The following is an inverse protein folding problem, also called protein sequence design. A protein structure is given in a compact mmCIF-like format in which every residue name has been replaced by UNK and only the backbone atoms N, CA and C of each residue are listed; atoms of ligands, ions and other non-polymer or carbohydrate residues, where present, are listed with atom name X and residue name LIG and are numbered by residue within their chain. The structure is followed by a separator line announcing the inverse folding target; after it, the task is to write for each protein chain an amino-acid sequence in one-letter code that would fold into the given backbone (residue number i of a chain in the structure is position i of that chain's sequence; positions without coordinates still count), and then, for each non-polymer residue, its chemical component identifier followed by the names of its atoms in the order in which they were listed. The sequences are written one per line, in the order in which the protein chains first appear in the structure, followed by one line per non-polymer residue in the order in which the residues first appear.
data_IF_917116177741
#
_entry.id   IF_917116177741
#
_cell.length_a   1.000
_cell.length_b   1.000
_cell.length_c   1.000
_cell.angle_alpha   90.00
_cell.angle_beta   90.00
_cell.angle_gamma   90.00
#
_symmetry.space_group_name_H-M   'P 1'
#
loop_
_entity.id
_entity.type
_entity.pdbx_description
1 polymer ?
#
# COMPACT_ATOMS: atom_id res chain seq x y z
N UNK A 1 -34.97 -11.67 3.07
CA UNK A 1 -35.26 -10.90 4.41
C UNK A 1 -36.02 -11.55 4.84
N UNK A 2 -35.62 -12.48 5.54
CA UNK A 2 -36.54 -13.25 6.83
C UNK A 2 -36.62 -12.43 8.41
N UNK A 3 -37.84 -11.72 8.46
CA UNK A 3 -37.97 -10.93 9.79
C UNK A 3 -39.19 -11.80 10.72
N UNK A 4 -39.26 -12.52 10.37
CA UNK A 4 -40.72 -13.72 11.09
C UNK A 4 -40.35 -15.12 10.64
N UNK A 5 -39.33 -16.29 11.45
CA UNK A 5 -38.81 -17.48 11.05
C UNK A 5 -40.69 -18.50 11.38
N UNK A 6 -41.57 -18.14 11.43
CA UNK A 6 -42.90 -18.33 11.09
C UNK A 6 -43.29 -18.15 9.88
N UNK A 7 -43.42 -17.58 8.77
CA UNK A 7 -43.09 -17.09 7.88
C UNK A 7 -41.85 -18.03 6.39
N UNK A 8 -42.19 -19.06 6.71
CA UNK A 8 -40.96 -19.80 5.81
C UNK A 8 -41.46 -19.79 4.60
N UNK A 9 -40.86 -19.10 3.54
CA UNK A 9 -40.63 -19.41 2.43
C UNK A 9 -41.62 -19.23 1.35
N UNK A 10 -42.43 -18.64 1.45
CA UNK A 10 -43.52 -18.21 0.06
C UNK A 10 -42.48 -17.73 -1.45
N UNK A 11 -41.86 -16.51 -0.70
CA UNK A 11 -41.06 -16.00 -2.22
C UNK A 11 -39.52 -16.62 -2.14
N UNK A 12 -39.28 -17.67 -1.46
CA UNK A 12 -37.24 -17.88 -1.42
C UNK A 12 -37.59 -18.70 -3.40
N UNK A 13 -38.45 -19.08 -4.16
CA UNK A 13 -38.90 -20.15 -5.46
C UNK A 13 -37.92 -18.74 -6.33
N UNK A 14 -38.59 -17.58 -5.78
CA UNK A 14 -38.68 -16.58 -6.68
C UNK A 14 -37.13 -16.44 -6.84
N UNK A 15 -36.33 -16.90 -6.24
CA UNK A 15 -35.26 -16.01 -6.42
C UNK A 15 -34.15 -17.83 -7.66
N UNK A 16 -34.81 -18.69 -7.34
CA UNK A 16 -34.10 -19.61 -8.10
C UNK A 16 -34.08 -19.69 -9.74
N UNK A 17 -34.89 -18.51 -10.35
CA UNK A 17 -35.16 -17.95 -11.26
C UNK A 17 -34.10 -17.00 -11.89
N UNK A 18 -32.62 -17.01 -10.58
CA UNK A 18 -31.84 -15.95 -11.18
C UNK A 18 -30.64 -16.61 -11.83
N UNK A 19 -30.67 -18.21 -10.93
CA UNK A 19 -29.81 -19.31 -11.65
C UNK A 19 -28.35 -19.03 -11.18
N UNK A 20 -28.44 -18.34 -10.14
CA UNK A 20 -26.75 -18.40 -9.59
C UNK A 20 -26.69 -19.18 -8.07
N UNK A 21 -27.77 -20.50 -7.77
CA UNK A 21 -27.59 -20.94 -6.85
C UNK A 21 -28.64 -21.33 -5.65
N UNK A 22 -28.41 -21.88 -4.93
CA UNK A 22 -29.15 -22.14 -3.59
C UNK A 22 -29.53 -20.49 -2.82
N UNK A 23 -30.60 -20.15 -2.63
CA UNK A 23 -30.75 -18.70 -1.74
C UNK A 23 -30.75 -19.25 -0.05
N UNK A 24 -29.94 -18.30 0.41
CA UNK A 24 -29.83 -18.65 1.97
C UNK A 24 -30.86 -17.58 2.42
N UNK A 25 -31.90 -17.82 3.43
CA UNK A 25 -32.65 -17.18 4.13
C UNK A 25 -31.89 -16.51 5.24
N UNK A 26 -32.08 -15.58 5.17
CA UNK A 26 -31.22 -14.63 6.45
C UNK A 26 -31.90 -13.29 7.24
N UNK A 27 -31.97 -12.82 8.93
CA UNK A 27 -32.74 -11.93 8.73
C UNK A 27 -31.50 -11.41 9.63
N UNK A 28 -30.76 -10.19 9.20
CA UNK A 28 -29.96 -9.32 9.56
C UNK A 28 -30.64 -8.67 10.83
N UNK A 29 -31.69 -8.17 11.06
CA UNK A 29 -32.61 -7.44 12.53
C UNK A 29 -32.35 -8.08 13.07
N UNK A 30 -32.32 -9.74 13.16
CA UNK A 30 -32.91 -10.97 14.78
C UNK A 30 -31.73 -11.77 14.33
N UNK A 31 -30.74 -11.48 13.38
CA UNK A 31 -30.00 -12.61 13.30
C UNK A 31 -30.07 -13.84 13.10
N UNK A 32 -30.98 -14.46 12.69
CA UNK A 32 -31.28 -15.96 11.97
C UNK A 32 -30.51 -15.82 10.86
N UNK A 33 -30.31 -17.38 10.76
CA UNK A 33 -29.55 -17.71 9.63
C UNK A 33 -27.73 -17.01 9.41
N UNK A 34 -27.57 -16.42 10.01
CA UNK A 34 -26.37 -15.47 9.63
C UNK A 34 -24.91 -17.04 9.85
N UNK A 35 -25.56 -17.76 10.79
CA UNK A 35 -24.34 -18.92 11.14
C UNK A 35 -24.42 -19.93 9.88
N UNK A 36 -25.47 -20.46 8.78
CA UNK A 36 -25.24 -20.75 8.21
C UNK A 36 -24.42 -20.38 6.99
N UNK A 37 -25.15 -18.99 6.83
CA UNK A 37 -24.33 -18.07 5.75
C UNK A 37 -22.36 -17.76 5.50
N UNK A 38 -22.26 -17.77 7.19
CA UNK A 38 -20.77 -17.41 7.88
C UNK A 38 -20.37 -19.43 7.11
N UNK A 39 -20.93 -20.35 7.38
CA UNK A 39 -20.31 -21.33 7.17
C UNK A 39 -20.68 -21.89 5.68
N UNK A 40 -21.68 -21.48 5.01
CA UNK A 40 -21.31 -21.11 3.57
C UNK A 40 -20.20 -20.45 2.96
N UNK A 41 -19.94 -19.28 3.42
CA UNK A 41 -18.89 -18.33 3.11
C UNK A 41 -17.78 -19.26 3.17
N UNK A 42 -17.58 -20.13 4.62
CA UNK A 42 -16.50 -20.80 4.65
C UNK A 42 -16.09 -21.92 3.69
N UNK A 43 -17.09 -22.65 3.66
CA UNK A 43 -17.02 -23.39 2.58
C UNK A 43 -16.95 -23.09 0.88
N UNK A 44 -17.18 -21.86 0.94
CA UNK A 44 -16.91 -21.15 -0.87
C UNK A 44 -15.08 -20.92 -0.59
N UNK A 45 -14.35 -20.98 0.46
CA UNK A 45 -13.05 -20.25 0.42
C UNK A 45 -12.14 -21.19 -0.29
N UNK A 46 -11.13 -20.97 -0.64
CA UNK A 46 -10.50 -21.63 -1.46
C UNK A 46 -9.83 -22.54 0.17
N UNK A 47 -9.22 -23.87 0.25
CA UNK A 47 -8.53 -24.17 1.24
C UNK A 47 -7.42 -23.55 1.05
N UNK A 48 -6.58 -23.50 2.54
CA UNK A 48 -5.58 -21.88 2.60
C UNK A 48 -4.64 -23.19 1.48
N UNK A 49 -3.81 -22.40 0.49
CA UNK A 49 -2.56 -23.24 -0.31
C UNK A 49 -1.60 -23.06 0.89
N UNK A 50 -0.72 -23.99 1.18
CA UNK A 50 -0.11 -23.75 2.13
C UNK A 50 0.75 -22.46 1.90
N UNK A 51 0.69 -21.95 3.02
CA UNK A 51 0.83 -20.63 3.17
C UNK A 51 3.07 -21.01 2.46
N UNK A 52 3.16 -20.46 1.39
CA UNK A 52 4.41 -20.29 0.65
C UNK A 52 4.83 -19.56 2.17
N UNK A 53 6.13 -20.52 2.52
CA UNK A 53 6.93 -19.82 3.64
C UNK A 53 7.49 -18.71 3.21
N UNK A 54 7.40 -17.81 3.91
CA UNK A 54 8.25 -16.33 3.32
C UNK A 54 10.09 -16.74 3.12
N UNK A 55 10.01 -16.36 2.24
CA UNK A 55 12.25 -17.17 1.86
C UNK A 55 12.85 -15.42 2.55
N UNK A 56 12.21 -14.80 3.22
CA UNK A 56 12.61 -13.99 3.67
C UNK A 56 12.04 -13.06 4.77
N UNK A 57 12.21 -14.25 6.02
CA UNK A 57 11.03 -13.83 7.16
C UNK A 57 11.61 -12.34 8.06
N UNK A 58 12.82 -12.34 7.87
CA UNK A 58 13.58 -10.90 8.76
C UNK A 58 13.49 -9.70 7.79
N UNK A 59 13.18 -9.85 6.30
CA UNK A 59 13.21 -8.71 5.51
C UNK A 59 12.79 -7.54 6.08
N UNK A 60 13.42 -6.37 5.80
CA UNK A 60 12.49 -5.27 6.48
C UNK A 60 11.80 -4.78 5.61
N UNK A 61 10.47 -4.28 5.84
CA UNK A 61 9.51 -3.72 4.86
C UNK A 61 9.78 -2.20 4.55
N UNK A 62 9.96 -2.17 3.31
CA UNK A 62 10.36 -0.54 2.68
C UNK A 62 9.50 -0.16 1.82
N UNK A 63 8.32 0.94 2.39
CA UNK A 63 7.87 1.75 1.23
C UNK A 63 8.29 2.70 0.77
N UNK A 64 8.60 3.04 -0.55
CA UNK A 64 8.84 4.44 -1.33
C UNK A 64 7.59 5.30 -2.10
N UNK A 65 7.68 6.21 -0.72
CA UNK A 65 6.23 7.06 -0.54
C UNK A 65 6.47 8.88 -0.98
N UNK A 66 5.64 9.77 -1.44
CA UNK A 66 5.80 10.91 -1.78
C UNK A 66 5.19 11.09 -3.35
N UNK A 67 5.01 12.35 -3.51
CA UNK A 67 4.25 13.51 -4.93
C UNK A 67 4.74 12.40 -5.93
N UNK A 68 3.53 12.24 -7.43
CA UNK A 68 4.30 12.22 -8.47
C UNK A 68 5.43 13.20 -9.17
N UNK A 69 6.42 12.54 -9.91
CA UNK A 69 7.61 13.21 -10.12
C UNK A 69 8.47 13.27 -9.47
N UNK A 70 8.15 13.14 -7.80
CA UNK A 70 9.54 13.45 -7.39
C UNK A 70 10.69 12.19 -7.32
N UNK A 71 10.31 11.55 -7.80
CA UNK A 71 11.84 10.71 -8.16
C UNK A 71 11.08 9.64 -8.18
N UNK A 72 10.31 8.96 -7.26
CA UNK A 72 10.40 7.38 -6.67
C UNK A 72 11.02 6.24 -7.82
N UNK A 73 10.58 6.25 -8.86
CA UNK A 73 10.56 5.44 -9.91
C UNK A 73 12.15 5.55 -9.95
N UNK A 74 12.88 6.42 -9.93
CA UNK A 74 14.56 6.88 -10.37
C UNK A 74 15.44 6.71 -8.97
N UNK A 75 14.88 6.36 -8.15
CA UNK A 75 15.70 5.97 -6.92
C UNK A 75 15.56 4.63 -6.33
N UNK A 76 14.08 3.90 -6.93
CA UNK A 76 13.79 2.47 -7.15
C UNK A 76 14.78 1.73 -8.06
N UNK A 77 15.01 1.79 -9.02
CA UNK A 77 15.44 1.78 -9.81
C UNK A 77 17.28 1.62 -9.57
N UNK A 78 17.58 2.60 -9.12
CA UNK A 78 19.25 2.75 -8.83
C UNK A 78 19.51 2.52 -6.96
N UNK A 79 18.68 1.86 -6.54
CA UNK A 79 18.53 0.85 -5.66
C UNK A 79 19.21 -0.77 -6.65
N UNK A 80 17.75 -0.92 -7.39
CA UNK A 80 18.13 -2.46 -7.86
C UNK A 80 18.98 -2.45 -8.68
N UNK A 81 19.56 -1.38 -9.32
CA UNK A 81 21.07 -1.43 -10.44
C UNK A 81 22.21 -0.98 -10.24
N UNK A 82 22.42 -1.14 -8.19
CA UNK A 82 23.54 -1.12 -7.87
C UNK A 82 24.28 -2.89 -7.60
N UNK A 83 25.55 -2.72 -8.20
CA UNK A 83 26.28 -3.96 -8.09
C UNK A 83 26.40 -4.51 -7.35
N UNK A 84 25.73 -4.60 -5.95
CA UNK A 84 25.65 -5.81 -5.16
C UNK A 84 24.46 -5.70 -4.88
N UNK A 85 23.34 -5.81 -4.84
CA UNK A 85 22.12 -6.32 -4.68
C UNK A 85 21.52 -7.64 -5.76
N UNK A 86 21.30 -8.17 -4.94
CA UNK A 86 20.58 -9.86 -5.38
C UNK A 86 18.82 -9.01 -5.45
N UNK A 87 18.38 -9.32 -6.27
CA UNK A 87 16.82 -9.08 -6.88
C UNK A 87 15.92 -9.91 -6.80
N UNK A 88 15.40 -10.58 -5.87
CA UNK A 88 14.25 -11.30 -6.31
C UNK A 88 12.92 -11.07 -6.23
N UNK A 89 11.71 -11.00 -6.57
CA UNK A 89 10.53 -10.73 -7.25
C UNK A 89 9.88 -12.05 -6.83
N UNK A 90 9.19 -11.54 -5.55
CA UNK A 90 8.35 -12.58 -4.77
C UNK A 90 6.90 -11.72 -5.45
N UNK A 91 6.02 -12.43 -5.76
CA UNK A 91 4.28 -12.43 -6.05
C UNK A 91 3.85 -12.54 -4.54
N UNK A 92 3.44 -11.24 -3.93
CA UNK A 92 3.00 -11.17 -2.84
C UNK A 92 1.24 -11.60 -2.89
N UNK A 93 0.95 -12.83 -1.71
CA UNK A 93 -0.47 -13.50 -1.49
C UNK A 93 -2.19 -12.22 -2.03
N UNK A 94 -1.62 -11.48 -2.50
CA UNK A 94 -2.24 -10.13 -2.65
C UNK A 94 -2.63 -9.70 -4.45
N UNK A 95 -3.69 -10.75 -5.05
CA UNK A 95 -3.32 -10.71 -6.52
C UNK A 95 -2.74 -9.42 -7.74
N UNK A 96 -2.00 -8.11 -6.75
CA UNK A 96 -1.86 -7.24 -7.78
C UNK A 96 -0.34 -6.58 -6.81
N UNK A 97 0.30 -7.14 -5.66
CA UNK A 97 1.47 -6.60 -5.05
C UNK A 97 2.39 -7.66 -5.64
N UNK A 98 3.64 -7.05 -6.70
CA UNK A 98 4.68 -7.35 -6.57
C UNK A 98 5.67 -6.39 -5.91
N UNK A 99 6.06 -6.86 -4.55
CA UNK A 99 7.21 -7.16 -4.11
C UNK A 99 8.54 -7.44 -4.55
N UNK A 100 9.42 -6.53 -3.79
CA UNK A 100 11.02 -6.80 -4.53
C UNK A 100 11.69 -7.24 -3.44
N UNK A 101 12.50 -8.30 -2.82
CA UNK A 101 13.24 -7.89 -2.05
C UNK A 101 15.04 -7.67 -2.47
N UNK A 102 15.63 -6.91 -1.93
CA UNK A 102 16.62 -5.96 -2.09
C UNK A 102 17.84 -6.61 -1.18
N UNK A 103 19.41 -7.62 -1.32
CA UNK A 103 19.68 -7.51 -0.67
C UNK A 103 21.26 -7.21 -0.19
N UNK A 104 21.27 -6.49 0.92
CA UNK A 104 22.94 -5.33 0.76
C UNK A 104 23.28 -5.63 2.31
N UNK A 105 24.98 -5.44 2.06
CA UNK A 105 25.50 -5.88 3.09
C UNK A 105 25.18 -7.36 4.22
N UNK A 106 24.26 -7.92 3.78
CA UNK A 106 24.02 -9.53 4.42
C UNK A 106 22.64 -9.22 5.07
N UNK A 107 21.87 -8.02 4.76
CA UNK A 107 20.54 -7.83 5.05
C UNK A 107 19.78 -7.39 4.17
N UNK A 108 18.12 -7.90 4.33
CA UNK A 108 17.19 -8.39 2.99
C UNK A 108 16.56 -7.01 3.39
N UNK A 109 15.63 -6.17 2.32
CA UNK A 109 14.74 -5.23 2.66
C UNK A 109 14.35 -5.68 1.58
N UNK A 110 12.45 -5.84 2.09
CA UNK A 110 11.58 -5.63 0.94
C UNK A 110 10.50 -4.48 0.49
N UNK A 111 11.18 -4.14 -0.45
CA UNK A 111 10.18 -3.18 -1.19
C UNK A 111 8.82 -3.70 -1.56
N UNK A 112 7.72 -2.87 -1.46
CA UNK A 112 6.48 -2.95 -0.84
C UNK A 112 5.79 -2.58 -2.26
N UNK A 113 4.92 -3.00 -2.32
CA UNK A 113 4.65 -2.78 -3.87
C UNK A 113 5.05 -1.83 -4.70
N UNK A 114 5.55 -2.53 -5.63
CA UNK A 114 6.68 -2.35 -6.85
C UNK A 114 6.27 -1.91 -8.04
N UNK A 115 5.02 -3.04 -7.98
CA UNK A 115 4.31 -2.58 -9.53
C UNK A 115 4.03 -1.39 -9.60
N UNK A 116 3.41 -0.55 -8.97
CA UNK A 116 3.09 1.10 -9.12
C UNK A 116 4.52 1.73 -9.64
N UNK A 117 5.26 1.41 -8.97
CA UNK A 117 6.95 1.77 -9.38
C UNK A 117 7.52 1.84 -10.30
N UNK A 118 7.28 0.69 -11.27
CA UNK A 118 7.47 -0.19 -12.16
C UNK A 118 6.69 0.03 -13.72
N UNK A 119 6.16 0.47 -13.68
CA UNK A 119 5.03 0.63 -14.76
C UNK A 119 4.97 2.90 -14.49
N UNK A 120 5.68 2.92 -16.05
CA UNK A 120 5.46 4.01 -16.27
C UNK A 120 4.31 4.22 -16.82
N UNK A 121 3.42 5.01 -15.72
CA UNK A 121 2.14 4.97 -16.32
C UNK A 121 1.98 5.95 -17.17
N UNK A 122 1.56 5.29 -18.67
CA UNK A 122 1.17 6.16 -19.59
C UNK A 122 -0.39 6.84 -19.88
N UNK A 123 -1.09 6.81 -18.93
CA UNK A 123 -2.48 7.35 -18.75
C UNK A 123 -2.14 8.61 -17.91
N UNK A 124 -3.09 9.82 -18.64
CA UNK A 124 -2.92 10.92 -17.70
C UNK A 124 -4.30 11.06 -17.31
N UNK A 125 -4.96 10.65 -16.97
CA UNK A 125 -6.13 10.73 -16.32
C UNK A 125 -6.48 10.22 -14.91
N UNK A 126 -6.01 10.53 -13.85
CA UNK A 126 -6.76 10.40 -12.28
C UNK A 126 -5.28 9.79 -11.62
N UNK A 127 -3.67 10.08 -12.27
CA UNK A 127 -2.50 9.68 -11.52
C UNK A 127 -2.55 10.41 -10.48
N UNK A 128 -3.27 11.08 -9.45
CA UNK A 128 -2.71 11.52 -8.16
C UNK A 128 -3.60 10.86 -7.37
N UNK A 129 -4.91 10.20 -7.74
CA UNK A 129 -5.72 9.68 -6.97
C UNK A 129 -5.49 8.29 -6.48
N UNK A 130 -4.72 7.57 -7.92
CA UNK A 130 -4.08 6.39 -8.23
C UNK A 130 -2.88 6.03 -7.34
N UNK A 131 -2.11 7.05 -7.35
CA UNK A 131 -0.95 6.94 -6.96
C UNK A 131 -0.79 6.88 -5.23
N UNK A 132 -2.06 7.82 -5.08
CA UNK A 132 -2.22 7.77 -3.15
C UNK A 132 -2.72 7.00 -2.63
N UNK A 133 -3.38 6.17 -3.16
CA UNK A 133 -4.51 4.88 -2.87
C UNK A 133 -3.22 3.35 -2.72
N UNK A 134 -2.49 3.62 -3.55
CA UNK A 134 -1.35 2.73 -3.76
C UNK A 134 0.12 2.79 -2.59
N UNK A 135 0.57 4.24 -2.28
CA UNK A 135 1.13 5.13 -1.66
C UNK A 135 0.34 4.46 -0.16
N UNK A 136 -0.82 4.27 0.38
CA UNK A 136 -1.59 3.86 1.13
C UNK A 136 -1.52 2.30 1.56
N UNK A 137 -1.16 1.45 0.50
CA UNK A 137 -1.08 -0.10 0.75
C UNK A 137 -0.07 -0.25 1.04
N UNK A 138 0.93 0.54 0.43
CA UNK A 138 2.46 0.20 0.43
C UNK A 138 3.00 0.17 1.79
N UNK A 139 2.41 1.78 2.89
CA UNK A 139 2.18 2.23 4.03
C UNK A 139 2.06 0.93 4.96
N UNK A 140 0.25 1.05 5.09
CA UNK A 140 -0.01 -0.44 5.60
C UNK A 140 0.86 -1.87 5.87
N UNK A 141 2.04 -2.26 5.10
CA UNK A 141 2.64 -3.08 4.92
C UNK A 141 4.34 -3.03 5.12
N UNK A 142 4.47 -1.48 5.53
CA UNK A 142 5.86 -1.29 5.92
C UNK A 142 6.32 -0.94 6.84
N UNK A 143 7.34 -1.41 7.27
CA UNK A 143 7.97 -1.00 8.73
C UNK A 143 8.57 0.63 8.66
N UNK A 144 9.26 0.97 7.45
CA UNK A 144 10.12 1.84 7.18
C UNK A 144 9.46 2.70 6.06
N UNK A 145 9.23 3.84 5.69
CA UNK A 145 8.81 5.10 4.91
C UNK A 145 9.67 5.40 4.56
N UNK A 146 9.94 5.59 3.26
CA UNK A 146 10.87 6.52 2.48
C UNK A 146 10.20 7.55 1.87
N UNK A 147 10.10 8.63 2.04
CA UNK A 147 9.17 10.01 1.97
C UNK A 147 10.49 10.61 0.98
N UNK A 148 9.73 10.79 -0.29
CA UNK A 148 11.01 11.55 -1.56
C UNK A 148 10.42 12.47 -1.83
N UNK A 149 10.81 13.78 -1.28
CA UNK A 149 10.62 15.43 -1.76
C UNK A 149 11.38 15.49 -2.53
N UNK A 150 10.56 16.58 -3.59
CA UNK A 150 11.38 17.19 -4.72
C UNK A 150 12.10 18.31 -4.03
N UNK A 151 13.34 18.55 -3.95
CA UNK A 151 14.44 19.89 -3.65
C UNK A 151 13.84 20.79 -3.93
N UNK A 152 13.61 20.60 -5.05
CA UNK A 152 13.72 21.57 -6.06
C UNK A 152 12.27 22.78 -6.06
N UNK A 153 11.46 22.21 -5.59
CA UNK A 153 9.87 22.46 -4.81
C UNK A 153 9.75 22.64 -3.62
N UNK A 154 10.67 21.86 -2.46
CA UNK A 154 10.65 21.91 -1.13
C UNK A 154 9.58 20.81 -0.35
N UNK A 155 9.23 21.34 0.20
CA UNK A 155 8.26 20.13 1.07
C UNK A 155 6.66 20.98 0.84
N UNK A 156 5.97 19.81 0.21
CA UNK A 156 4.57 20.68 0.62
C UNK A 156 3.89 19.94 1.28
N UNK A 157 2.46 20.34 0.82
CA UNK A 157 0.75 20.19 1.90
C UNK A 157 0.71 18.22 2.07
N UNK A 158 1.02 18.31 0.28
CA UNK A 158 0.75 16.62 0.10
C UNK A 158 1.91 15.66 0.60
N UNK A 159 3.13 16.68 0.67
CA UNK A 159 4.16 15.81 1.15
C UNK A 159 3.59 15.42 2.90
N UNK A 160 2.97 16.48 3.59
CA UNK A 160 2.81 16.53 5.02
C UNK A 160 1.35 15.24 5.38
N UNK A 161 0.53 15.23 4.29
CA UNK A 161 -0.60 14.45 4.27
C UNK A 161 -0.01 12.92 4.27
N UNK A 162 0.86 12.76 3.46
CA UNK A 162 1.55 11.58 2.72
C UNK A 162 2.56 11.29 4.51
N UNK A 163 3.43 11.68 4.83
CA UNK A 163 4.17 11.39 6.12
C UNK A 163 3.59 11.17 7.31
N UNK A 164 1.84 11.77 7.62
CA UNK A 164 1.22 11.89 8.61
C UNK A 164 0.28 10.56 8.53
N UNK A 165 -0.05 10.49 7.21
CA UNK A 165 -0.82 8.63 7.33
C UNK A 165 0.28 7.74 7.38
N UNK A 166 1.72 7.95 7.42
CA UNK A 166 3.26 6.67 7.28
C UNK A 166 3.08 6.68 8.82
N UNK A 167 3.41 7.38 9.80
CA UNK A 167 3.29 7.78 11.21
C UNK A 167 2.08 7.12 11.60
N UNK A 168 0.58 7.62 11.24
CA UNK A 168 -0.47 6.78 12.28
C UNK A 168 0.02 5.54 11.78
N UNK A 169 0.20 4.90 10.93
CA UNK A 169 0.70 3.43 10.42
C UNK A 169 1.67 2.89 10.94
N UNK A 170 1.94 3.93 12.37
CA UNK A 170 3.78 3.29 12.85
C UNK A 170 4.73 2.86 12.20
N UNK A 171 4.64 3.56 11.25
CA UNK A 171 6.12 3.49 9.86
C UNK A 171 7.23 4.45 10.42
N UNK A 172 8.31 3.75 10.94
CA UNK A 172 9.45 4.32 10.89
C UNK A 172 9.82 5.40 9.46
N UNK A 173 10.08 7.03 9.84
CA UNK A 173 10.27 7.49 8.35
C UNK A 173 11.66 8.13 8.34
N UNK A 174 11.97 8.35 7.06
CA UNK A 174 13.11 8.53 6.61
C UNK A 174 13.00 9.33 5.32
N UNK A 175 13.62 10.91 5.05
CA UNK A 175 13.49 11.90 4.31
C UNK A 175 13.96 12.37 3.56
N UNK A 176 13.89 12.04 2.08
CA UNK A 176 14.63 12.06 1.02
C UNK A 176 14.82 13.37 0.04
N UNK A 177 15.75 14.23 0.40
CA UNK A 177 15.56 15.60 -0.64
C UNK A 177 16.41 15.11 -2.00
N UNK A 178 15.41 14.94 -2.72
CA UNK A 178 15.66 14.02 -4.36
C UNK A 178 15.75 15.34 -5.02
N UNK A 179 16.93 15.44 -5.99
CA UNK A 179 17.08 16.22 -7.39
C UNK A 179 17.78 17.95 -6.38
N UNK A 180 18.79 17.34 -5.32
CA UNK A 180 19.44 18.00 -4.74
C UNK A 180 20.36 18.95 -5.79
N UNK A 181 21.04 18.15 -6.81
CA UNK A 181 21.28 18.72 -7.84
C UNK A 181 20.93 19.94 -8.77
N UNK A 182 19.22 20.29 -8.68
CA UNK A 182 19.44 21.25 -9.06
C UNK A 182 18.78 22.60 -8.42
N UNK A 183 19.97 22.33 -7.26
CA UNK A 183 19.88 23.71 -6.07
C UNK A 183 21.47 23.91 -6.16
N UNK A 184 21.24 24.88 -7.51
CA UNK A 184 22.77 25.36 -7.35
C UNK A 184 23.52 26.42 -6.49
N UNK A 185 22.95 27.24 -5.53
CA UNK A 185 23.08 28.06 -4.66
C UNK A 185 22.65 27.49 -3.24
N UNK A 186 23.51 27.63 -2.46
CA UNK A 186 23.61 27.66 -1.16
C UNK A 186 21.69 28.25 -0.27
N UNK A 187 21.45 29.53 -1.17
CA UNK A 187 19.86 30.30 -0.75
C UNK A 187 19.28 29.50 -0.78
N UNK A 188 18.68 28.61 -1.86
CA UNK A 188 18.29 27.63 -2.48
C UNK A 188 18.11 26.30 -1.59
N UNK A 189 19.10 25.97 -1.56
CA UNK A 189 19.15 24.98 -0.41
C UNK A 189 18.86 25.25 1.02
N UNK A 190 19.00 26.40 1.61
CA UNK A 190 18.70 27.00 3.17
C UNK A 190 17.34 27.14 3.03
N UNK A 191 16.55 27.59 2.11
CA UNK A 191 15.39 27.79 1.62
C UNK A 191 14.84 26.49 1.26
N UNK A 192 14.81 25.12 0.88
CA UNK A 192 14.38 24.22 1.23
C UNK A 192 14.37 23.18 2.56
N UNK A 193 15.58 23.40 3.06
CA UNK A 193 15.35 23.32 4.24
C UNK A 193 14.52 23.55 5.71
N UNK A 194 14.65 25.09 5.28
CA UNK A 194 13.78 26.40 6.11
C UNK A 194 11.98 24.91 5.98
N UNK A 195 12.12 24.76 4.88
CA UNK A 195 10.62 24.19 4.31
C UNK A 195 10.29 22.96 5.25
N UNK A 196 11.00 22.39 5.28
CA UNK A 196 11.92 20.47 5.65
C UNK A 196 11.30 21.26 7.33
N UNK A 197 12.29 21.77 7.88
CA UNK A 197 11.70 22.03 9.30
C UNK A 197 10.53 22.59 9.65
N UNK A 198 10.51 23.36 8.98
CA UNK A 198 8.65 24.17 9.29
C UNK A 198 7.42 23.36 8.69
N UNK A 199 7.75 22.58 8.11
CA UNK A 199 6.32 21.59 7.58
C UNK A 199 6.57 19.74 8.03
N UNK A 200 7.74 19.43 8.20
CA UNK A 200 8.35 17.99 8.91
C UNK A 200 8.46 18.28 10.35
N UNK A 201 9.15 19.20 10.70
CA UNK A 201 9.34 19.23 12.02
C UNK A 201 8.89 19.13 13.65
N UNK A 202 7.46 20.16 12.59
CA UNK A 202 6.27 19.36 13.99
C UNK A 202 5.60 18.17 13.85
N UNK A 203 5.95 17.69 12.83
CA UNK A 203 5.61 15.99 12.52
C UNK A 203 6.13 14.92 13.43
N UNK A 204 7.71 15.35 13.52
CA UNK A 204 8.30 14.43 14.33
C UNK A 204 8.36 14.66 16.10
N UNK A 205 8.35 13.87 16.29
CA UNK A 205 7.99 13.76 17.92
C UNK A 205 9.33 13.77 18.73
N UNK A 206 10.33 13.82 18.01
CA UNK A 206 11.90 13.52 18.55
C UNK A 206 12.62 14.54 17.91
#
# INVERSE_FOLDING_TARGET
KLDNPDRENDNIWEFYSLGIGEPTPLSALHGHGTGDLLDDIVALLPEEEDEIADEFPDALNVAIIGRPNAGKSSLFNRILGADRSIVSNIAGTTRDAIDTVVERNGKHYRMVDTAGIRKKSTVYENIEYYSMVRGLRAIDRADVALLVVDASVGVTEQDQKVMGLAIERGCAIVVLLNKWDLLDDDRKREACMETVDRRLGVMAPW
#
